data_IF_603531432429
#
_entry.id   IF_603531432429
#
_cell.length_a   1.000
_cell.length_b   1.000
_cell.length_c   1.000
_cell.angle_alpha   90.00
_cell.angle_beta   90.00
_cell.angle_gamma   90.00
#
_symmetry.space_group_name_H-M   'P 1'
#
loop_
_entity.id
_entity.type
_entity.pdbx_description
1 polymer ?
#
# COMPACT_ATOMS: atom_id res chain seq x y z
N UNK A 1 21.74 -5.17 -18.77
CA UNK A 1 22.15 -6.47 -19.04
C UNK A 1 21.11 -6.66 -20.24
N UNK A 2 19.92 -7.03 -19.85
CA UNK A 2 18.50 -6.63 -20.39
C UNK A 2 18.78 -5.90 -22.25
N UNK A 3 18.87 -4.65 -21.43
CA UNK A 3 19.01 -3.38 -22.87
C UNK A 3 20.14 -3.61 -24.31
N UNK A 4 21.11 -4.16 -23.97
CA UNK A 4 21.96 -4.85 -24.88
C UNK A 4 21.12 -6.10 -25.54
N UNK A 5 20.46 -6.77 -25.07
CA UNK A 5 19.61 -7.91 -26.27
C UNK A 5 18.46 -6.91 -26.83
N UNK A 6 18.22 -6.50 -26.63
CA UNK A 6 16.97 -5.73 -27.01
C UNK A 6 17.64 -4.59 -28.32
N UNK A 7 18.36 -3.81 -28.11
CA UNK A 7 19.02 -3.34 -28.82
C UNK A 7 19.86 -4.40 -30.12
N UNK A 8 20.44 -5.44 -29.28
CA UNK A 8 20.86 -6.55 -30.76
C UNK A 8 19.82 -6.84 -31.62
N UNK A 9 18.49 -7.22 -31.13
CA UNK A 9 17.21 -7.95 -31.76
C UNK A 9 16.89 -6.98 -32.30
N UNK A 10 16.75 -5.58 -32.02
CA UNK A 10 16.28 -4.24 -32.94
C UNK A 10 17.58 -4.06 -34.29
N UNK A 11 18.47 -4.25 -33.97
CA UNK A 11 19.51 -4.07 -35.18
C UNK A 11 19.05 -5.19 -36.48
N UNK A 12 19.02 -6.75 -35.66
CA UNK A 12 18.78 -7.57 -36.34
C UNK A 12 17.83 -7.66 -37.11
N UNK A 13 16.77 -7.14 -36.92
CA UNK A 13 15.14 -7.10 -37.46
C UNK A 13 15.42 -6.00 -38.34
N UNK A 14 16.18 -5.00 -38.31
CA UNK A 14 16.39 -3.83 -39.06
C UNK A 14 17.16 -4.06 -40.45
N UNK A 15 18.27 -4.63 -40.06
CA UNK A 15 19.28 -5.38 -41.20
C UNK A 15 18.48 -6.62 -41.81
N UNK A 16 17.81 -7.23 -41.16
CA UNK A 16 17.52 -8.55 -41.73
C UNK A 16 16.05 -7.98 -42.65
N UNK A 17 15.78 -7.23 -42.78
CA UNK A 17 14.47 -5.71 -43.56
C UNK A 17 15.15 -5.54 -44.25
N UNK A 18 16.58 -4.80 -44.44
CA UNK A 18 17.53 -4.38 -45.19
C UNK A 18 18.22 -5.73 -46.51
N UNK A 19 18.35 -6.74 -45.87
CA UNK A 19 18.89 -8.24 -46.46
C UNK A 19 17.99 -8.63 -47.53
N UNK A 20 16.64 -9.14 -46.86
CA UNK A 20 15.90 -9.95 -47.62
C UNK A 20 14.65 -8.96 -48.29
N UNK A 21 14.50 -7.81 -48.07
CA UNK A 21 13.93 -6.60 -48.79
C UNK A 21 14.58 -6.05 -50.26
N UNK A 22 14.32 -6.97 -51.47
CA UNK A 22 15.04 -6.36 -52.61
C UNK A 22 13.90 -5.29 -52.78
N UNK A 23 14.62 -3.85 -51.69
CA UNK A 23 13.79 -2.94 -51.99
C UNK A 23 14.64 -1.66 -53.26
N UNK A 24 13.74 -1.45 -54.56
CA UNK A 24 14.59 -0.73 -55.57
C UNK A 24 15.17 0.47 -54.63
N UNK A 25 16.55 0.80 -55.31
CA UNK A 25 17.10 1.94 -54.89
C UNK A 25 16.79 3.31 -54.48
N UNK A 26 15.86 3.24 -55.64
CA UNK A 26 14.84 4.82 -55.02
C UNK A 26 14.05 4.82 -53.92
N UNK A 27 13.80 3.67 -53.06
CA UNK A 27 12.85 3.97 -51.78
C UNK A 27 13.58 3.92 -50.53
N UNK A 28 15.35 3.92 -50.85
CA UNK A 28 16.00 3.13 -49.64
C UNK A 28 15.78 4.56 -48.60
N UNK A 29 15.90 5.85 -49.14
CA UNK A 29 15.76 7.24 -48.64
C UNK A 29 14.58 7.13 -48.17
N UNK A 30 13.12 6.91 -48.48
CA UNK A 30 12.19 7.19 -47.56
C UNK A 30 11.65 6.39 -46.29
N UNK A 31 12.45 5.18 -46.43
CA UNK A 31 12.70 4.02 -45.49
C UNK A 31 13.96 5.23 -44.23
N UNK A 32 14.50 5.72 -44.53
CA UNK A 32 15.14 6.09 -43.99
C UNK A 32 14.55 7.59 -42.91
N UNK A 33 14.05 8.29 -43.99
CA UNK A 33 13.23 9.41 -43.92
C UNK A 33 12.09 8.67 -42.83
N UNK A 34 11.15 7.85 -42.92
CA UNK A 34 10.24 7.22 -41.95
C UNK A 34 10.63 6.96 -40.63
N UNK A 35 11.91 6.15 -40.44
CA UNK A 35 12.76 5.95 -39.33
C UNK A 35 13.09 7.43 -38.45
N UNK A 36 13.54 8.61 -39.34
CA UNK A 36 13.94 10.01 -38.87
C UNK A 36 12.69 10.47 -38.51
N UNK A 37 11.44 10.39 -39.00
CA UNK A 37 10.30 10.97 -38.70
C UNK A 37 9.50 10.31 -37.25
N UNK A 38 10.23 8.73 -37.20
CA UNK A 38 9.34 7.84 -36.34
C UNK A 38 10.09 8.60 -34.72
N UNK A 39 11.42 8.67 -35.32
CA UNK A 39 12.24 8.76 -33.83
C UNK A 39 12.44 10.26 -33.57
N UNK A 40 11.99 11.34 -34.53
CA UNK A 40 11.75 12.66 -34.32
C UNK A 40 9.82 12.90 -33.44
N UNK A 41 9.57 11.81 -33.70
CA UNK A 41 8.36 12.09 -33.22
C UNK A 41 8.68 11.61 -31.69
N UNK A 42 9.04 9.98 -31.49
CA UNK A 42 9.31 9.83 -30.29
C UNK A 42 10.27 10.80 -29.27
N UNK A 43 10.95 11.79 -30.08
CA UNK A 43 12.09 12.87 -29.06
C UNK A 43 10.95 14.01 -28.94
N UNK A 44 10.53 14.50 -29.58
CA UNK A 44 9.21 15.30 -29.42
C UNK A 44 7.74 14.75 -28.75
N UNK A 45 7.34 13.26 -28.56
CA UNK A 45 6.22 13.27 -27.99
C UNK A 45 6.75 12.92 -26.54
N UNK A 46 8.37 12.58 -26.27
CA UNK A 46 9.13 11.60 -25.14
C UNK A 46 9.25 13.34 -24.02
N UNK A 47 9.24 12.78 -23.14
CA UNK A 47 9.98 13.89 -22.40
C UNK A 47 10.99 13.39 -21.38
N UNK A 48 12.04 12.94 -22.24
CA UNK A 48 13.03 11.72 -21.10
C UNK A 48 13.79 12.61 -19.99
N UNK A 49 13.57 13.68 -20.04
CA UNK A 49 14.79 14.47 -18.61
C UNK A 49 13.06 14.83 -17.58
N UNK A 50 11.90 14.35 -17.53
CA UNK A 50 10.90 14.73 -16.78
C UNK A 50 11.66 13.93 -15.29
N UNK A 51 11.96 14.67 -14.44
CA UNK A 51 12.21 13.65 -13.12
C UNK A 51 11.25 13.10 -12.72
N UNK A 52 11.01 11.37 -12.18
CA UNK A 52 10.01 10.79 -12.05
C UNK A 52 8.98 11.67 -10.91
N UNK A 53 8.00 12.38 -11.34
CA UNK A 53 6.78 12.63 -10.60
C UNK A 53 6.08 11.65 -9.98
N UNK A 54 6.48 11.81 -8.85
CA UNK A 54 6.05 10.96 -7.22
C UNK A 54 4.15 10.43 -7.73
N UNK A 55 3.99 9.59 -8.11
CA UNK A 55 2.21 9.25 -8.08
C UNK A 55 1.48 10.15 -7.42
N UNK A 56 0.84 11.22 -7.77
CA UNK A 56 0.40 12.07 -6.56
C UNK A 56 -1.10 10.90 -6.33
N UNK A 57 -0.45 10.12 -5.00
CA UNK A 57 -1.69 9.75 -4.40
C UNK A 57 -2.78 10.36 -4.35
N UNK A 58 -3.98 10.09 -4.46
CA UNK A 58 -5.20 10.49 -4.64
C UNK A 58 -5.44 11.07 -2.38
N UNK A 59 -5.97 12.44 -2.47
CA UNK A 59 -5.25 12.84 -1.19
C UNK A 59 -5.87 12.26 0.02
N UNK A 60 -5.31 11.36 0.65
CA UNK A 60 -5.88 11.12 1.92
C UNK A 60 -5.53 12.20 2.42
N UNK A 61 -6.60 11.69 3.99
CA UNK A 61 -6.42 13.01 4.92
C UNK A 61 -4.95 12.98 5.74
N UNK A 62 -4.50 13.97 5.49
CA UNK A 62 -3.03 14.83 6.31
C UNK A 62 -3.06 13.47 7.56
N UNK A 63 -1.96 13.12 6.97
CA UNK A 63 -1.20 12.26 8.10
C UNK A 63 -1.70 10.47 8.10
N UNK A 64 -2.30 9.84 7.63
CA UNK A 64 -3.26 8.64 7.77
C UNK A 64 -1.79 7.72 6.62
N UNK A 65 -1.14 8.53 5.62
CA UNK A 65 -0.81 7.29 4.40
C UNK A 65 0.50 7.17 4.30
N UNK A 66 1.74 8.00 4.22
CA UNK A 66 2.76 7.93 4.13
C UNK A 66 4.27 6.56 5.23
N UNK A 67 3.16 6.62 6.01
CA UNK A 67 3.97 6.22 7.55
C UNK A 67 3.84 4.69 7.95
N UNK A 68 2.73 4.38 7.02
CA UNK A 68 3.04 2.61 7.92
C UNK A 68 4.29 1.49 7.46
N UNK A 69 4.89 1.96 6.85
CA UNK A 69 6.03 0.95 6.45
C UNK A 69 7.26 1.21 7.62
N UNK A 70 7.77 2.26 7.47
CA UNK A 70 8.83 2.81 8.87
C UNK A 70 7.96 2.65 9.89
N UNK A 71 6.77 2.60 10.55
CA UNK A 71 5.81 2.23 12.09
C UNK A 71 6.07 0.79 12.02
N UNK A 72 6.06 0.13 11.01
CA UNK A 72 6.30 -1.68 11.70
C UNK A 72 7.46 -1.89 12.13
N UNK A 73 8.38 -1.11 11.50
CA UNK A 73 9.90 -1.41 12.44
C UNK A 73 10.32 -0.94 13.98
N UNK A 74 9.45 0.04 13.86
CA UNK A 74 9.12 0.29 15.75
C UNK A 74 8.61 -0.75 16.53
N UNK A 75 7.73 -1.32 15.95
CA UNK A 75 6.55 -2.02 16.92
C UNK A 75 6.66 -3.27 16.33
N UNK A 76 7.88 -3.97 15.28
CA UNK A 76 8.05 -5.44 14.93
C UNK A 76 8.86 -5.80 16.37
N UNK A 77 9.20 -7.13 17.49
CA UNK A 77 10.15 -7.48 17.73
C UNK A 77 11.31 -7.79 17.02
N UNK A 78 12.32 -7.51 16.68
CA UNK A 78 13.49 -7.14 15.60
C UNK A 78 14.08 -8.66 14.98
N UNK A 79 13.37 -8.84 13.75
CA UNK A 79 13.70 -9.81 12.95
C UNK A 79 13.80 -11.13 13.64
N UNK A 80 12.97 -11.97 13.16
CA UNK A 80 12.73 -13.33 13.33
C UNK A 80 13.31 -14.16 11.55
N UNK A 81 12.80 -14.95 11.64
CA UNK A 81 12.81 -15.82 10.14
C UNK A 81 11.48 -15.54 9.45
N UNK A 82 10.91 -14.93 10.19
CA UNK A 82 9.92 -14.37 9.31
C UNK A 82 10.30 -13.42 8.65
N UNK A 83 10.93 -12.50 8.75
CA UNK A 83 11.97 -11.13 8.34
C UNK A 83 11.80 -11.37 6.72
N UNK A 84 12.48 -11.66 6.17
CA UNK A 84 12.70 -12.10 4.57
C UNK A 84 11.53 -11.63 3.92
N UNK A 85 10.29 -12.90 4.29
CA UNK A 85 8.63 -12.68 3.60
C UNK A 85 8.04 -11.21 3.73
N UNK A 86 8.60 -10.54 5.29
CA UNK A 86 8.55 -8.92 5.09
C UNK A 86 8.71 -8.18 4.34
N UNK A 87 10.13 -8.65 4.29
CA UNK A 87 11.33 -7.50 3.21
C UNK A 87 10.77 -7.91 1.65
N UNK A 88 10.30 -9.05 1.35
CA UNK A 88 10.01 -9.04 -0.24
C UNK A 88 8.52 -8.58 -0.52
N UNK A 89 7.92 -8.81 0.83
CA UNK A 89 6.13 -8.21 0.67
C UNK A 89 5.97 -6.65 0.62
N UNK A 90 6.99 -5.88 1.32
CA UNK A 90 7.39 -4.43 1.48
C UNK A 90 7.97 -4.01 -0.18
N UNK A 91 8.89 -4.71 -0.82
CA UNK A 91 9.47 -4.63 -1.92
C UNK A 91 8.37 -4.72 -2.97
N UNK A 92 7.06 -5.74 -2.81
CA UNK A 92 6.22 -5.63 -4.19
C UNK A 92 5.62 -4.52 -3.27
N UNK A 93 5.35 -3.74 -1.84
CA UNK A 93 4.37 -2.63 -1.88
C UNK A 93 4.90 -1.63 -2.45
N UNK A 94 6.01 -1.05 -2.15
CA UNK A 94 7.04 0.27 -2.72
C UNK A 94 6.82 0.01 -4.44
N UNK A 95 6.44 -1.36 -5.33
CA UNK A 95 6.44 -1.34 -6.46
C UNK A 95 4.88 -1.03 -6.95
N UNK A 96 4.28 -0.99 -6.00
CA UNK A 96 2.27 -1.22 -6.24
C UNK A 96 2.13 -2.30 -6.48
N UNK A 97 2.61 -3.35 -6.36
CA UNK A 97 2.55 -5.06 -6.39
C UNK A 97 1.87 -5.19 -5.44
N UNK A 98 0.67 -5.17 -4.82
CA UNK A 98 0.28 -5.19 -3.49
C UNK A 98 -0.65 -7.05 -3.66
N UNK A 99 -1.04 -7.16 -4.47
CA UNK A 99 -1.24 -8.69 -4.54
C UNK A 99 -0.31 -9.70 -4.44
N UNK A 100 0.72 -9.37 -5.07
CA UNK A 100 2.40 -10.29 -5.33
C UNK A 100 2.91 -10.10 -3.35
N UNK A 101 2.81 -9.00 -3.02
CA UNK A 101 3.24 -8.51 -1.34
C UNK A 101 2.10 -9.45 -0.06
N UNK A 102 0.60 -9.44 -0.94
CA UNK A 102 -0.05 -10.51 0.54
C UNK A 102 0.35 -11.61 -0.12
N UNK A 103 0.61 -12.39 -1.13
CA UNK A 103 0.57 -13.53 -1.57
C UNK A 103 2.73 -14.17 -0.88
N UNK A 104 3.46 -12.92 -0.98
CA UNK A 104 4.04 -13.34 -0.03
C UNK A 104 4.29 -13.70 1.48
N UNK A 105 3.24 -12.66 1.65
CA UNK A 105 3.19 -12.86 3.28
C UNK A 105 1.98 -14.44 3.87
N UNK A 106 1.23 -14.54 2.63
CA UNK A 106 0.72 -16.02 2.93
C UNK A 106 1.25 -17.43 2.54
N UNK A 107 2.89 -17.38 1.80
CA UNK A 107 3.72 -18.29 1.84
C UNK A 107 4.94 -18.26 3.23
N UNK A 108 5.02 -17.20 3.55
CA UNK A 108 5.31 -16.88 5.17
C UNK A 108 4.88 -17.31 6.19
N UNK A 109 3.19 -17.03 6.04
CA UNK A 109 2.44 -17.68 7.40
C UNK A 109 2.09 -19.25 7.02
N UNK A 110 2.23 -19.96 5.74
CA UNK A 110 2.48 -21.27 5.79
C UNK A 110 3.53 -21.92 6.79
N UNK A 111 4.55 -21.28 6.56
CA UNK A 111 5.79 -21.43 7.18
C UNK A 111 6.09 -21.50 8.52
N UNK A 112 5.60 -19.97 9.25
CA UNK A 112 5.36 -19.52 10.23
C UNK A 112 4.14 -19.25 10.75
N UNK A 113 2.99 -20.17 11.15
CA UNK A 113 1.43 -19.79 10.98
C UNK A 113 0.82 -19.09 12.36
N UNK A 114 1.88 -19.17 13.47
CA UNK A 114 1.89 -18.14 14.64
C UNK A 114 2.25 -17.09 14.35
N UNK A 115 3.62 -16.67 13.24
CA UNK A 115 4.10 -15.11 14.03
C UNK A 115 2.89 -13.94 13.61
N UNK A 116 2.73 -13.43 14.52
CA UNK A 116 2.14 -11.95 14.12
C UNK A 116 2.40 -10.98 13.53
N UNK A 117 3.89 -11.13 12.98
CA UNK A 117 4.14 -9.78 12.09
C UNK A 117 3.92 -10.23 11.23
N UNK A 118 3.48 -11.18 10.58
CA UNK A 118 2.80 -11.77 9.41
C UNK A 118 1.32 -10.98 9.09
N UNK A 119 0.60 -12.04 10.09
CA UNK A 119 -0.80 -11.65 9.89
C UNK A 119 -0.05 -9.79 10.06
N UNK A 120 -0.36 -9.19 10.64
CA UNK A 120 -0.23 -8.08 10.86
C UNK A 120 0.27 -7.28 9.28
N UNK A 121 0.93 -7.37 8.62
CA UNK A 121 1.86 -7.72 6.95
C UNK A 121 0.74 -7.91 6.14
N UNK A 122 0.33 -9.04 6.18
CA UNK A 122 -1.12 -9.92 5.68
C UNK A 122 -2.35 -8.79 5.23
N UNK A 123 -2.51 -8.06 6.59
CA UNK A 123 -3.51 -7.18 6.34
C UNK A 123 -3.35 -6.00 6.28
N UNK A 124 -2.23 -5.31 6.44
CA UNK A 124 -1.88 -4.05 5.68
C UNK A 124 -1.70 -3.76 4.15
N UNK A 125 -1.02 -5.86 3.75
CA UNK A 125 -1.11 -5.79 1.91
C UNK A 125 -2.51 -5.47 1.36
N UNK A 126 -3.06 -6.28 2.36
CA UNK A 126 -4.60 -6.60 1.78
C UNK A 126 -5.53 -5.11 2.06
N UNK A 127 -5.07 -4.43 3.00
CA UNK A 127 -5.89 -2.56 2.65
C UNK A 127 -5.24 -2.05 1.87
N UNK A 128 -3.93 -2.23 1.62
CA UNK A 128 -3.25 -1.39 0.68
C UNK A 128 -3.69 -2.18 -1.11
N UNK A 129 -4.23 -3.08 -0.92
CA UNK A 129 -4.51 -3.66 -2.15
C UNK A 129 -6.01 -3.53 -2.51
N UNK A 130 -6.89 -3.16 -1.64
CA UNK A 130 -7.85 -2.45 -1.33
C UNK A 130 -8.09 -1.20 -1.52
N UNK A 131 -7.38 -0.18 -2.01
CA UNK A 131 -6.96 1.41 -2.16
C UNK A 131 -7.43 2.14 -0.37
N UNK A 132 -6.70 1.29 0.45
CA UNK A 132 -7.14 1.66 1.85
C UNK A 132 -7.88 1.55 2.45
N UNK A 133 -8.93 0.89 1.77
CA UNK A 133 -10.51 0.08 2.86
C UNK A 133 -10.15 -1.16 3.39
N UNK A 134 -10.60 -0.92 4.57
CA UNK A 134 -10.39 -2.63 5.24
C UNK A 134 -11.66 -3.47 4.20
N UNK A 135 -10.95 -4.33 3.84
CA UNK A 135 -11.64 -5.20 3.42
C UNK A 135 -11.50 -6.98 4.79
N UNK A 136 -12.76 -7.50 4.36
CA UNK A 136 -13.42 -8.60 5.25
C UNK A 136 -11.72 -9.67 5.28
N UNK A 137 -10.95 -9.79 4.39
CA UNK A 137 -9.85 -10.57 4.74
C UNK A 137 -8.72 -10.06 5.92
N UNK A 138 -8.86 -8.57 5.18
CA UNK A 138 -7.68 -7.67 5.77
C UNK A 138 -8.08 -7.35 7.76
N UNK A 139 -9.75 -7.58 7.57
CA UNK A 139 -10.36 -7.79 9.06
C UNK A 139 -9.76 -8.95 9.81
N UNK A 140 -9.77 -10.13 8.86
CA UNK A 140 -9.69 -11.23 9.30
C UNK A 140 -8.11 -11.39 9.82
N UNK A 141 -7.15 -11.37 8.83
CA UNK A 141 -6.01 -10.78 9.21
C UNK A 141 -5.62 -10.65 10.26
N UNK A 142 -5.74 -8.94 10.77
CA UNK A 142 -5.33 -8.35 11.81
C UNK A 142 -6.27 -9.00 13.26
N UNK A 143 -7.51 -9.82 12.87
CA UNK A 143 -7.77 -10.57 14.19
C UNK A 143 -7.05 -11.39 14.73
N UNK A 144 -7.08 -12.47 13.47
CA UNK A 144 -6.05 -13.45 13.60
C UNK A 144 -4.39 -13.08 14.22
N UNK A 145 -4.30 -11.56 13.33
CA UNK A 145 -3.00 -10.92 14.28
C UNK A 145 -2.86 -11.05 16.34
N UNK A 146 -4.17 -10.34 16.17
CA UNK A 146 -4.34 -9.80 17.74
C UNK A 146 -4.74 -11.52 18.69
N UNK A 147 -5.31 -12.33 17.87
CA UNK A 147 -5.46 -13.75 18.61
C UNK A 147 -4.41 -14.81 19.48
N UNK A 148 -3.61 -13.81 18.33
CA UNK A 148 -2.04 -14.76 18.90
C UNK A 148 -0.78 -14.01 19.51
N UNK A 149 -1.12 -12.91 20.16
CA UNK A 149 -0.27 -12.16 20.48
C UNK A 149 -1.37 -10.65 21.09
N UNK A 150 -2.32 -11.09 21.90
CA UNK A 150 -2.92 -9.50 22.31
C UNK A 150 -2.52 -8.76 22.87
N UNK A 151 -1.04 -8.92 23.60
CA UNK A 151 -0.16 -7.88 23.99
C UNK A 151 -0.37 -6.87 22.59
N UNK A 152 0.26 -7.48 21.65
CA UNK A 152 1.08 -6.81 20.98
C UNK A 152 0.15 -5.38 20.21
N UNK A 153 1.10 -4.64 19.95
CA UNK A 153 0.46 -3.27 19.90
C UNK A 153 0.04 -3.17 18.11
N UNK A 154 0.65 -3.84 17.35
CA UNK A 154 0.66 -3.09 16.27
C UNK A 154 -0.39 -3.85 15.39
N UNK A 155 -1.34 -4.80 15.64
CA UNK A 155 -2.44 -5.37 15.16
C UNK A 155 -4.09 -3.91 15.34
N UNK A 156 -4.22 -3.94 16.62
CA UNK A 156 -4.82 -2.67 17.03
C UNK A 156 -4.56 -1.51 16.07
N UNK A 157 -3.30 -0.94 16.38
CA UNK A 157 -3.04 -0.21 15.73
C UNK A 157 -2.78 0.14 13.78
N UNK A 158 -2.53 -0.64 13.46
CA UNK A 158 -3.05 -0.92 12.07
C UNK A 158 -4.48 -1.32 11.67
N UNK A 159 -5.42 -1.98 12.69
CA UNK A 159 -6.72 -1.98 12.37
C UNK A 159 -7.36 -0.78 12.44
N UNK A 160 -7.11 0.08 13.24
CA UNK A 160 -7.25 1.23 13.77
C UNK A 160 -7.45 2.57 12.45
N UNK A 161 -6.19 1.87 12.46
CA UNK A 161 -5.49 3.36 11.08
C UNK A 161 -6.57 2.69 9.52
N UNK A 162 -6.91 1.09 9.43
CA UNK A 162 -7.84 1.14 8.25
C UNK A 162 -9.12 1.53 8.16
N UNK A 163 -9.40 1.36 9.49
CA UNK A 163 -10.67 1.57 9.74
C UNK A 163 -11.25 3.22 9.55
N UNK A 164 -10.48 3.60 10.51
CA UNK A 164 -10.46 5.68 10.35
C UNK A 164 -10.66 5.88 8.77
N UNK A 165 -9.33 5.23 7.50
CA UNK A 165 -9.61 5.44 5.95
C UNK A 165 -10.48 5.22 5.49
N UNK A 166 -11.16 4.27 6.08
CA UNK A 166 -12.18 3.72 5.55
C UNK A 166 -14.01 3.99 5.90
N UNK A 167 -13.70 5.47 6.78
CA UNK A 167 -14.75 6.37 7.29
C UNK A 167 -15.48 5.75 8.70
N UNK A 168 -15.15 4.27 8.72
CA UNK A 168 -15.36 3.73 10.49
C UNK A 168 -14.84 3.83 11.64
N UNK A 169 -14.74 5.48 11.36
CA UNK A 169 -14.27 6.40 12.91
C UNK A 169 -14.83 6.01 14.14
N UNK A 170 -16.11 5.55 14.59
CA UNK A 170 -16.46 4.88 15.95
C UNK A 170 -15.66 3.45 15.65
N UNK A 171 -15.45 2.31 14.92
CA UNK A 171 -14.49 1.60 15.37
C UNK A 171 -13.36 1.89 15.38
N UNK A 172 -12.67 2.54 14.70
CA UNK A 172 -11.16 3.28 14.81
C UNK A 172 -11.14 3.85 16.22
N UNK A 173 -11.69 4.39 17.05
CA UNK A 173 -12.11 5.38 18.14
C UNK A 173 -11.88 4.34 19.10
N UNK A 174 -12.97 3.10 19.37
CA UNK A 174 -13.12 1.69 20.13
C UNK A 174 -11.24 1.30 20.04
N UNK A 175 -11.36 1.19 18.95
CA UNK A 175 -9.66 0.01 18.84
C UNK A 175 -8.70 1.32 19.69
N UNK A 176 -8.14 1.99 19.26
CA UNK A 176 -7.28 2.65 19.47
C UNK A 176 -7.82 3.31 20.79
N UNK A 177 -8.63 3.33 21.71
CA UNK A 177 -8.97 4.06 22.93
C UNK A 177 -8.63 2.07 23.59
N UNK A 178 -8.93 1.05 23.47
CA UNK A 178 -8.78 0.10 23.95
C UNK A 178 -7.19 0.19 24.18
N UNK A 179 -6.04 0.34 23.16
CA UNK A 179 -4.86 -0.10 22.88
C UNK A 179 -4.10 0.89 23.59
N UNK A 180 -4.52 2.29 23.69
CA UNK A 180 -3.76 3.35 24.52
C UNK A 180 -4.16 3.02 26.32
N UNK A 181 -5.21 2.51 26.58
CA UNK A 181 -5.58 2.06 28.06
C UNK A 181 -4.91 1.28 28.24
N UNK A 182 -4.20 0.69 27.98
CA UNK A 182 -3.31 -0.89 28.12
C UNK A 182 -1.84 -0.74 27.78
N UNK A 183 -1.64 0.91 26.66
CA UNK A 183 -0.41 1.18 26.53
C UNK A 183 0.88 1.61 27.59
N UNK A 184 1.99 1.07 27.94
CA UNK A 184 3.15 1.69 28.66
C UNK A 184 2.81 3.19 27.98
N UNK A 185 3.27 3.79 29.66
CA UNK A 185 3.66 5.42 29.27
C UNK A 185 5.29 5.63 28.47
N UNK A 186 6.04 5.13 28.94
CA UNK A 186 7.37 4.83 28.14
C UNK A 186 7.25 4.24 26.17
N UNK A 187 6.04 3.41 25.78
CA UNK A 187 6.08 3.15 24.60
C UNK A 187 6.22 4.35 23.34
N UNK A 188 7.37 3.77 22.47
CA UNK A 188 7.81 4.69 21.25
C UNK A 188 6.36 5.23 20.27
N UNK A 189 5.22 4.13 20.13
CA UNK A 189 4.14 4.11 19.27
C UNK A 189 3.03 4.89 20.17
N UNK A 190 3.10 5.24 21.36
CA UNK A 190 1.64 6.51 22.12
C UNK A 190 1.37 7.47 21.97
N UNK A 191 2.70 8.28 21.47
CA UNK A 191 2.82 9.90 21.64
C UNK A 191 1.75 9.62 20.26
N UNK A 192 1.90 9.28 19.17
CA UNK A 192 1.43 9.00 17.69
C UNK A 192 -0.05 8.78 17.97
N UNK A 193 -0.27 7.45 18.62
CA UNK A 193 -1.81 7.24 18.58
C UNK A 193 -2.73 7.63 19.33
N UNK A 194 -1.98 8.66 20.35
CA UNK A 194 -2.68 9.83 21.07
C UNK A 194 -3.10 11.12 20.28
N UNK A 195 -2.32 11.19 19.38
CA UNK A 195 -2.43 12.61 18.51
C UNK A 195 -3.44 12.18 17.57
N UNK A 196 -3.28 11.10 16.68
CA UNK A 196 -4.14 10.87 16.37
C UNK A 196 -5.64 10.13 16.69
N UNK A 197 -5.38 10.01 18.10
CA UNK A 197 -6.83 9.65 18.58
C UNK A 197 -7.64 10.70 18.98
N UNK A 198 -6.70 11.78 19.00
CA UNK A 198 -7.34 12.97 19.13
C UNK A 198 -8.08 13.59 17.89
N UNK A 199 -7.44 13.72 16.78
CA UNK A 199 -7.45 13.91 15.78
C UNK A 199 -8.68 13.28 15.37
N UNK A 200 -9.13 11.86 15.44
CA UNK A 200 -10.15 11.04 15.06
C UNK A 200 -11.46 11.58 15.87
N UNK A 201 -11.11 12.11 16.99
CA UNK A 201 -12.37 12.94 17.91
C UNK A 201 -12.98 14.11 17.74
N UNK A 202 -12.09 14.67 17.07
CA UNK A 202 -12.37 15.94 16.47
C UNK A 202 -12.82 16.00 15.17
N UNK A 203 -12.79 14.82 14.42
CA UNK A 203 -13.55 14.86 13.24
C UNK A 203 -14.09 14.32 13.51
N UNK A 204 -15.21 13.49 14.36
CA UNK A 204 -16.20 12.74 14.87
C UNK A 204 -17.17 14.19 15.22
N UNK A 205 -17.07 15.01 15.97
CA UNK A 205 -17.38 16.17 16.59
C UNK A 205 -17.97 15.55 17.73
N UNK A 206 -18.59 16.56 19.04
CA UNK A 206 -19.58 16.15 19.97
C UNK A 206 -20.14 15.01 19.61
N UNK A 207 -20.38 14.12 20.34
CA UNK A 207 -21.41 12.34 20.57
C UNK A 207 -22.69 13.49 20.93
N UNK A 208 -23.33 13.85 19.33
CA UNK A 208 -24.54 13.90 19.78
C UNK A 208 -25.58 12.84 20.55
N UNK A 209 -25.94 13.45 21.93
CA UNK A 209 -26.62 12.83 22.91
C UNK A 209 -27.25 11.93 21.84
N UNK A 210 -27.92 10.45 22.89
CA UNK A 210 -28.70 9.69 22.23
C UNK A 210 -29.85 10.23 22.07
N UNK A 211 -30.49 10.10 21.00
CA UNK A 211 -32.07 10.61 20.55
C UNK A 211 -32.98 9.67 21.30
N UNK A 212 -32.79 10.49 22.74
CA UNK A 212 -34.40 10.21 23.56
C UNK A 212 -35.48 9.67 22.74
N UNK A 213 -35.42 8.60 22.31
CA UNK A 213 -37.46 8.09 22.01
C UNK A 213 -38.16 9.19 22.72
N UNK A 214 -38.67 10.64 21.89
CA UNK A 214 -39.23 11.09 21.90
C UNK A 214 -40.62 10.53 22.95
N UNK A 215 -40.83 10.83 24.49
CA UNK A 215 -41.60 9.60 25.15
C UNK A 215 -42.93 9.97 23.97
N UNK A 216 -43.26 8.57 23.97
CA UNK A 216 -45.31 8.81 23.66
C UNK A 216 -45.87 8.72 24.87
N UNK A 217 -45.74 10.40 24.89
CA UNK A 217 -47.53 10.78 25.77
C UNK A 217 -48.11 11.12 24.26
N UNK A 218 -49.11 10.22 24.71
CA UNK A 218 -50.18 10.01 25.58
C UNK A 218 -50.96 10.88 26.10
N UNK A 219 -51.70 11.42 25.63
CA UNK A 219 -52.82 12.66 26.66
C UNK A 219 -52.85 14.19 25.41
N UNK A 220 -53.89 14.39 24.80
CA UNK A 220 -55.46 14.61 25.30
C UNK A 220 -56.49 14.51 23.71
#
# INVERSE_FOLDING_TARGET
>A
MIWLWILLAALATVGGIFWLGKLPAASRPLAGAAVMLGLAGYALQGSPSLPGHPVAKAAEPDGFGEAITDRQQGMADRFGPAAQWIGMSDGFMRTGKTALAAQALEKGLQKYPDNVDLWVGLGNALVAHGGGVMSPAAALAFDEAAKRDPSHPAPPFFAGLAMAQSGDLKGAEAVWSGLLARSPEGAPWRPDLEMRLAQLREAMGPALPPETPAAASAAR
#
